data_IF_057285415902
#
_entry.id   IF_057285415902
#
_cell.length_a   1.000
_cell.length_b   1.000
_cell.length_c   1.000
_cell.angle_alpha   90.00
_cell.angle_beta   90.00
_cell.angle_gamma   90.00
#
_symmetry.space_group_name_H-M   'P 1'
#
loop_
_entity.id
_entity.type
_entity.pdbx_description
1 polymer ?
#
# COMPACT_ATOMS: atom_id res chain seq x y z
N UNK A 1 -32.91 2.71 -10.75
CA UNK A 1 -32.39 2.49 -9.84
C UNK A 1 -33.15 2.77 -7.97
N UNK A 2 -33.35 1.81 -7.32
CA UNK A 2 -33.78 1.68 -6.44
C UNK A 2 -32.73 2.32 -5.12
N UNK A 3 -33.31 3.04 -4.69
CA UNK A 3 -32.61 4.15 -3.38
C UNK A 3 -31.85 2.59 -2.52
N UNK A 4 -32.44 1.56 -2.49
CA UNK A 4 -32.16 0.30 -1.45
C UNK A 4 -30.61 -0.08 -1.81
N UNK A 5 -29.76 0.03 -2.77
CA UNK A 5 -28.44 -0.13 -2.92
C UNK A 5 -27.35 0.37 -2.80
N UNK A 6 -27.65 2.01 -2.30
CA UNK A 6 -26.36 2.50 -1.91
C UNK A 6 -25.73 2.49 -0.33
N UNK A 7 -24.55 1.77 -0.72
CA UNK A 7 -24.07 1.43 0.58
C UNK A 7 -22.82 2.67 1.30
N UNK A 8 -22.52 3.17 2.65
CA UNK A 8 -22.21 3.71 3.23
C UNK A 8 -20.98 3.08 4.49
N UNK A 9 -20.09 3.29 4.27
CA UNK A 9 -19.13 2.61 5.74
C UNK A 9 -19.05 4.10 6.68
N UNK A 10 -20.20 3.88 7.81
CA UNK A 10 -20.31 5.46 9.02
C UNK A 10 -20.72 6.50 7.49
N UNK A 11 -19.76 7.61 7.67
CA UNK A 11 -19.70 8.74 6.71
C UNK A 11 -19.20 8.39 5.22
N UNK A 12 -18.42 7.50 4.66
CA UNK A 12 -17.78 7.33 3.69
C UNK A 12 -18.60 6.14 2.44
N UNK A 13 -18.51 6.88 1.42
CA UNK A 13 -19.19 6.10 0.32
C UNK A 13 -18.27 4.87 -0.20
N UNK A 14 -17.20 4.33 1.04
CA UNK A 14 -16.63 3.47 0.35
C UNK A 14 -15.74 2.94 2.13
N UNK A 15 -15.49 1.84 1.69
CA UNK A 15 -14.93 0.87 3.28
C UNK A 15 -13.24 1.62 3.39
N UNK A 16 -13.76 2.16 4.16
CA UNK A 16 -11.98 2.95 4.24
C UNK A 16 -11.67 1.75 5.48
N UNK A 17 -10.18 1.68 5.60
CA UNK A 17 -9.68 1.59 6.86
C UNK A 17 -9.75 2.12 8.15
N UNK A 18 -10.06 2.96 8.24
CA UNK A 18 -10.50 3.81 9.46
C UNK A 18 -11.62 2.70 10.02
N UNK A 19 -12.60 3.05 9.47
CA UNK A 19 -14.42 2.01 9.43
C UNK A 19 -13.64 1.08 9.55
N UNK A 20 -12.71 0.28 8.92
CA UNK A 20 -12.56 -1.07 9.36
C UNK A 20 -11.44 -1.39 10.54
N UNK A 21 -11.07 -0.46 10.97
CA UNK A 21 -10.17 -0.82 11.96
C UNK A 21 -10.97 -0.30 13.22
N UNK A 22 -11.90 0.36 13.24
CA UNK A 22 -13.06 0.55 14.30
C UNK A 22 -13.73 -0.41 14.59
N UNK A 23 -14.48 -1.18 13.25
CA UNK A 23 -15.30 -2.46 13.66
C UNK A 23 -14.83 -3.43 14.44
N UNK A 24 -12.89 -3.69 13.49
CA UNK A 24 -12.48 -4.83 14.15
C UNK A 24 -11.77 -4.77 15.52
N UNK A 25 -11.70 -3.29 16.33
CA UNK A 25 -10.68 -3.12 17.16
C UNK A 25 -11.31 -2.71 17.93
N UNK A 26 -12.43 -2.22 17.88
CA UNK A 26 -13.54 -1.21 19.21
C UNK A 26 -12.77 0.08 19.20
N UNK A 27 -11.50 0.65 18.70
CA UNK A 27 -11.84 1.91 18.60
C UNK A 27 -10.24 2.68 17.25
N UNK A 28 -9.73 3.47 17.44
CA UNK A 28 -9.48 4.06 16.36
C UNK A 28 -7.85 3.65 16.65
N UNK A 29 -7.21 2.71 15.59
CA UNK A 29 -5.62 2.34 15.40
C UNK A 29 -5.01 3.11 14.37
N UNK A 30 -3.89 3.09 15.07
CA UNK A 30 -2.55 4.23 14.64
C UNK A 30 -1.55 3.20 13.67
N UNK A 31 -0.96 3.45 12.59
CA UNK A 31 0.23 2.76 12.00
C UNK A 31 1.64 3.49 12.39
N UNK A 32 2.40 2.74 13.54
CA UNK A 32 3.59 3.05 13.64
C UNK A 32 4.69 2.69 12.32
N UNK A 33 5.37 3.49 11.71
CA UNK A 33 6.14 3.20 10.41
C UNK A 33 7.82 2.28 10.89
N UNK A 34 8.04 1.28 11.02
CA UNK A 34 9.24 0.69 11.26
C UNK A 34 10.02 0.34 10.33
N UNK A 35 10.99 0.43 10.53
CA UNK A 35 12.60 0.04 9.45
C UNK A 35 12.94 -1.14 9.75
N UNK A 36 13.26 -2.25 9.25
CA UNK A 36 13.49 -3.78 9.61
C UNK A 36 15.01 -4.00 9.62
N UNK A 37 15.45 -2.94 8.85
CA UNK A 37 17.03 -2.96 8.09
C UNK A 37 17.32 -3.42 7.05
N UNK A 38 16.62 -4.23 6.16
CA UNK A 38 16.27 -4.73 5.29
C UNK A 38 16.82 -3.93 4.12
N UNK A 39 17.37 -4.35 2.97
CA UNK A 39 17.33 -4.56 1.50
C UNK A 39 16.78 -4.27 0.55
N UNK A 40 16.72 -4.27 -0.44
CA UNK A 40 16.08 -4.75 -1.84
C UNK A 40 16.34 -5.61 -2.80
N UNK A 41 15.99 -6.80 -3.28
CA UNK A 41 17.35 -7.13 -4.64
C UNK A 41 16.95 -6.15 -5.84
N UNK A 42 16.18 -5.69 -5.87
CA UNK A 42 16.55 -4.19 -6.99
C UNK A 42 17.83 -3.49 -6.24
N UNK A 43 18.06 -3.69 -5.23
CA UNK A 43 19.36 -2.92 -4.62
C UNK A 43 20.66 -2.89 -4.49
N UNK A 44 20.68 -4.44 -3.86
CA UNK A 44 21.47 -5.20 -3.40
C UNK A 44 22.79 -5.86 -4.86
N UNK A 45 22.16 -5.55 -6.03
CA UNK A 45 22.53 -6.50 -7.07
C UNK A 45 22.24 -7.98 -7.23
N UNK A 46 21.15 -8.34 -6.46
CA UNK A 46 20.93 -10.04 -6.46
C UNK A 46 20.11 -9.33 -8.17
N UNK A 47 18.83 -8.44 -8.25
CA UNK A 47 18.04 -8.49 -9.28
C UNK A 47 18.67 -7.35 -10.50
N UNK A 48 18.39 -6.26 -10.18
CA UNK A 48 19.23 -4.86 -10.23
C UNK A 48 19.95 -4.06 -8.90
N UNK A 49 20.91 -3.32 -9.40
CA UNK A 49 21.89 -2.02 -8.22
C UNK A 49 20.92 -0.59 -8.12
N UNK A 50 19.98 -0.19 -8.93
CA UNK A 50 19.55 0.69 -8.71
C UNK A 50 18.13 0.72 -8.68
N UNK A 51 17.11 -0.19 -7.89
CA UNK A 51 15.95 -0.09 -7.61
C UNK A 51 14.61 -0.10 -8.76
N UNK A 52 13.72 0.32 -8.51
CA UNK A 52 12.69 0.95 -9.25
C UNK A 52 12.84 1.94 -9.75
N UNK A 53 12.22 2.55 -10.90
CA UNK A 53 12.82 3.66 -11.27
C UNK A 53 12.12 4.95 -10.46
N UNK A 54 10.81 4.61 -9.75
CA UNK A 54 10.04 5.42 -8.82
C UNK A 54 10.89 5.61 -7.86
N UNK A 55 11.32 4.49 -7.12
CA UNK A 55 11.72 4.48 -5.76
C UNK A 55 12.88 5.23 -5.10
N UNK A 56 12.45 6.61 -4.31
CA UNK A 56 13.80 6.97 -3.50
C UNK A 56 14.54 6.21 -2.82
N UNK A 57 15.52 6.67 -2.40
CA UNK A 57 16.94 6.15 -1.73
C UNK A 57 16.68 5.74 -0.30
N UNK A 58 15.32 6.06 0.07
CA UNK A 58 15.03 5.78 1.45
C UNK A 58 13.82 4.39 1.25
N UNK A 59 13.56 3.72 -0.20
CA UNK A 59 13.47 2.51 0.02
C UNK A 59 11.97 2.56 -0.04
N UNK A 60 11.06 3.74 -0.46
CA UNK A 60 9.53 4.01 0.48
C UNK A 60 9.30 3.83 1.55
N UNK A 61 10.54 4.22 2.59
CA UNK A 61 10.63 4.22 4.31
C UNK A 61 10.91 5.61 4.62
N UNK A 62 11.02 6.32 3.61
CA UNK A 62 11.02 8.07 4.10
C UNK A 62 10.45 8.51 5.72
N UNK A 63 9.41 7.86 5.94
CA UNK A 63 9.02 8.33 6.91
C UNK A 63 9.01 7.08 8.06
N UNK A 64 9.85 6.14 8.03
CA UNK A 64 10.32 5.16 9.20
C UNK A 64 10.84 5.56 10.10
N UNK A 65 11.02 5.00 11.21
CA UNK A 65 12.06 5.10 12.17
C UNK A 65 13.52 4.55 11.91
N UNK A 66 14.64 5.29 12.31
CA UNK A 66 15.78 4.80 12.02
C UNK A 66 15.98 3.23 12.37
N UNK A 67 16.82 2.16 11.25
CA UNK A 67 17.02 0.87 11.18
C UNK A 67 18.17 0.43 12.59
N UNK A 68 19.07 1.34 12.75
CA UNK A 68 19.66 0.94 13.98
C UNK A 68 19.12 1.24 15.47
N UNK A 69 17.95 1.56 15.64
CA UNK A 69 17.07 1.21 16.72
C UNK A 69 16.75 0.08 16.53
N UNK A 70 16.13 -0.84 17.80
CA UNK A 70 15.91 -2.26 18.01
C UNK A 70 14.08 -2.14 18.23
N UNK A 71 13.53 -2.70 17.50
CA UNK A 71 12.01 -2.63 17.76
C UNK A 71 10.91 -1.83 18.54
N UNK A 72 11.34 -2.25 19.77
CA UNK A 72 10.64 -2.22 21.00
C UNK A 72 11.26 -0.20 20.91
N UNK A 73 12.52 0.11 20.53
CA UNK A 73 12.82 1.85 20.77
C UNK A 73 12.22 2.01 19.58
N UNK A 74 12.13 1.83 18.35
CA UNK A 74 11.11 2.31 17.02
C UNK A 74 9.77 2.63 17.62
N UNK A 75 9.06 1.63 17.93
CA UNK A 75 7.70 1.43 18.69
C UNK A 75 7.39 2.96 19.41
N UNK A 76 8.29 2.68 20.94
CA UNK A 76 8.44 3.47 21.39
C UNK A 76 8.15 5.14 21.14
N UNK A 77 9.40 5.22 20.01
CA UNK A 77 9.76 6.64 19.62
C UNK A 77 7.77 7.25 18.71
N UNK A 78 7.73 6.28 17.77
CA UNK A 78 6.56 6.70 17.06
C UNK A 78 5.29 7.06 17.86
N UNK A 79 5.40 6.01 19.07
CA UNK A 79 4.09 6.12 19.87
C UNK A 79 4.02 7.91 20.39
N UNK A 80 5.40 7.82 20.33
CA UNK A 80 5.20 9.27 21.43
C UNK A 80 5.05 10.60 20.79
N UNK A 81 5.23 10.54 18.90
CA UNK A 81 4.93 11.16 18.14
C UNK A 81 3.09 11.25 17.80
N UNK A 82 2.62 10.14 18.00
CA UNK A 82 1.95 9.73 17.53
C UNK A 82 0.20 10.70 19.03
N UNK A 83 1.27 10.73 20.14
CA UNK A 83 0.35 10.80 21.43
C UNK A 83 0.34 12.39 21.28
N UNK A 84 1.24 12.75 21.10
CA UNK A 84 1.23 14.31 20.96
C UNK A 84 -0.01 14.87 19.95
N UNK A 85 -0.90 14.40 19.19
CA UNK A 85 -1.83 14.23 18.36
C UNK A 85 -3.04 13.63 18.52
N UNK A 86 -3.07 12.20 19.36
CA UNK A 86 -3.84 11.35 19.88
C UNK A 86 -4.05 10.69 21.07
N UNK A 87 -5.27 10.49 21.49
CA UNK A 87 -5.14 9.39 22.61
C UNK A 87 -5.34 8.17 22.10
N UNK A 88 -4.80 7.64 21.52
CA UNK A 88 -4.97 6.03 20.79
C UNK A 88 -3.95 5.43 21.84
N UNK A 89 -5.01 4.31 22.02
CA UNK A 89 -4.28 3.49 22.97
C UNK A 89 -3.83 1.70 21.65
N UNK A 90 -4.20 1.53 20.54
CA UNK A 90 -3.61 0.41 19.50
C UNK A 90 -3.19 1.05 18.54
N UNK A 91 -2.11 -0.15 17.93
CA UNK A 91 -1.28 0.59 17.30
C UNK A 91 -1.32 -0.87 16.02
N UNK A 92 -0.80 -0.43 14.95
CA UNK A 92 -0.25 -1.82 13.76
C UNK A 92 1.25 -1.10 13.99
N UNK A 93 2.04 -2.30 13.86
CA UNK A 93 3.31 -2.40 13.42
C UNK A 93 3.57 -2.48 12.13
N UNK A 94 3.90 -1.47 11.77
CA UNK A 94 4.26 -1.10 9.63
C UNK A 94 5.56 -1.09 9.35
N UNK A 95 6.13 -2.25 9.08
CA UNK A 95 7.35 -2.58 8.22
C UNK A 95 7.05 -2.09 6.70
N UNK A 96 7.85 -0.45 6.67
CA UNK A 96 7.51 0.15 5.06
C UNK A 96 9.09 -0.03 4.69
N UNK A 97 9.66 -0.27 5.11
CA UNK A 97 11.15 0.47 4.06
C UNK A 97 11.50 -0.64 3.77
N UNK A 98 11.56 -0.88 1.89
CA UNK A 98 12.57 -1.78 1.36
C UNK A 98 11.99 -3.11 1.30
N UNK A 99 12.18 -4.09 1.23
CA UNK A 99 11.93 -5.59 0.88
C UNK A 99 11.54 -6.12 2.52
N UNK A 100 10.64 -5.67 3.11
CA UNK A 100 10.37 -6.45 4.38
C UNK A 100 10.35 -7.87 5.18
N UNK A 101 10.45 -9.08 3.96
CA UNK A 101 10.62 -10.28 3.97
C UNK A 101 11.91 -10.76 3.46
N UNK A 102 12.87 -9.89 2.86
CA UNK A 102 14.33 -10.07 2.51
C UNK A 102 14.97 -10.50 3.20
N UNK A 103 15.11 -10.81 3.95
CA UNK A 103 16.48 -11.47 5.15
C UNK A 103 16.27 -13.06 5.76
N UNK A 104 17.42 -13.43 6.19
CA UNK A 104 17.42 -14.71 6.98
C UNK A 104 16.02 -14.52 7.63
N UNK A 105 15.25 -16.17 8.01
CA UNK A 105 14.23 -16.53 8.58
C UNK A 105 14.73 -16.27 9.97
N UNK A 106 15.06 -16.44 10.72
CA UNK A 106 15.91 -16.39 11.69
C UNK A 106 15.79 -14.85 12.33
N UNK A 107 16.13 -14.08 11.67
CA UNK A 107 16.48 -12.26 11.77
C UNK A 107 14.78 -12.29 11.97
N UNK A 108 13.63 -12.26 11.17
CA UNK A 108 12.52 -12.16 10.50
C UNK A 108 11.82 -12.55 11.98
N UNK A 109 12.33 -13.75 12.13
CA UNK A 109 10.89 -13.97 13.44
C UNK A 109 12.02 -13.53 14.54
N UNK A 110 13.37 -13.07 14.98
CA UNK A 110 13.41 -12.10 16.27
C UNK A 110 13.00 -10.91 15.83
N UNK A 111 12.64 -10.41 15.18
CA UNK A 111 12.25 -8.77 14.64
C UNK A 111 10.99 -8.58 14.97
N UNK A 112 9.77 -9.62 14.58
CA UNK A 112 8.56 -9.65 14.07
C UNK A 112 8.13 -10.37 15.37
N UNK A 113 8.44 -10.94 15.97
CA UNK A 113 8.28 -11.49 17.65
C UNK A 113 8.21 -10.23 18.17
N UNK A 114 9.45 -9.54 18.62
CA UNK A 114 9.81 -8.33 18.92
C UNK A 114 8.15 -7.38 19.04
N UNK A 115 8.31 -7.19 17.65
CA UNK A 115 7.36 -6.48 17.12
C UNK A 115 5.78 -6.64 18.40
N UNK A 116 5.40 -8.21 17.29
CA UNK A 116 4.04 -8.75 17.53
C UNK A 116 3.99 -9.01 19.20
N UNK A 117 4.69 -9.24 20.39
CA UNK A 117 5.08 -9.31 21.45
C UNK A 117 4.22 -7.91 21.77
N UNK A 118 4.40 -6.78 21.29
CA UNK A 118 4.23 -5.17 22.56
C UNK A 118 2.59 -5.62 22.57
N UNK A 119 2.04 -5.07 24.20
CA UNK A 119 0.53 -5.06 24.50
C UNK A 119 -0.47 -4.29 23.06
N UNK A 120 0.08 -3.42 23.06
CA UNK A 120 -0.54 -2.25 22.34
C UNK A 120 -0.65 -2.39 20.76
N UNK A 121 0.22 -3.31 20.81
CA UNK A 121 -0.02 -3.59 18.80
C UNK A 121 -0.84 -4.66 18.54
N UNK A 122 -1.87 -4.35 17.75
CA UNK A 122 -2.94 -5.13 17.40
C UNK A 122 -2.74 -5.93 16.57
N UNK A 123 -1.83 -5.23 15.12
CA UNK A 123 -1.67 -5.88 14.25
C UNK A 123 -0.57 -5.89 13.57
N UNK A 124 0.18 -6.67 13.05
CA UNK A 124 1.35 -6.33 11.88
C UNK A 124 0.80 -6.23 10.28
N UNK A 125 1.84 -5.74 10.27
CA UNK A 125 1.43 -5.01 8.80
C UNK A 125 3.28 -4.88 8.28
N UNK A 126 3.31 -5.21 7.01
CA UNK A 126 4.42 -5.85 6.28
C UNK A 126 4.35 -5.50 5.26
N UNK A 127 5.32 -4.76 4.68
CA UNK A 127 5.52 -4.18 2.96
C UNK A 127 6.58 -5.46 2.20
N UNK A 128 6.41 -5.47 1.48
CA UNK A 128 7.12 -6.60 0.54
C UNK A 128 6.80 -7.08 -0.74
N UNK A 129 7.47 -7.53 -1.87
CA UNK A 129 7.51 -8.14 -2.86
C UNK A 129 7.11 -9.36 -3.00
N UNK A 130 6.28 -9.95 -4.14
CA UNK A 130 5.68 -10.90 -4.40
C UNK A 130 7.02 -12.06 -4.39
N UNK A 131 8.20 -11.84 -5.32
CA UNK A 131 9.45 -12.73 -5.06
C UNK A 131 9.98 -12.76 -3.90
N UNK A 132 10.32 -12.72 -2.79
CA UNK A 132 10.65 -12.29 -1.70
C UNK A 132 9.44 -12.95 -0.57
N UNK A 133 8.95 -14.13 -0.88
CA UNK A 133 8.22 -15.07 -0.06
C UNK A 133 8.47 -16.33 -0.25
N UNK A 134 9.78 -16.82 -0.18
CA UNK A 134 9.84 -18.60 0.31
C UNK A 134 8.97 -18.99 1.03
N UNK A 135 8.79 -21.04 1.22
CA UNK A 135 8.35 -21.03 1.84
C UNK A 135 8.27 -21.03 2.96
N UNK A 136 9.50 -20.84 3.92
CA UNK A 136 10.06 -20.51 5.29
C UNK A 136 9.50 -19.44 5.75
N UNK A 137 9.16 -18.65 4.96
CA UNK A 137 9.04 -16.63 5.39
C UNK A 137 7.13 -17.12 5.54
N UNK A 138 6.74 -17.67 4.72
CA UNK A 138 5.63 -17.80 4.58
C UNK A 138 4.47 -18.65 5.69
N UNK A 139 5.39 -19.66 6.30
CA UNK A 139 5.48 -20.35 7.37
C UNK A 139 5.60 -19.51 8.76
N UNK A 140 6.37 -18.84 8.67
CA UNK A 140 6.65 -17.90 9.85
C UNK A 140 5.50 -17.17 9.97
N UNK A 141 5.05 -16.17 8.78
CA UNK A 141 3.93 -15.13 9.03
C UNK A 141 2.79 -15.77 9.26
N UNK A 142 2.44 -16.94 8.78
CA UNK A 142 1.49 -17.73 9.14
C UNK A 142 1.42 -18.03 10.91
N UNK A 143 2.61 -18.23 11.70
CA UNK A 143 2.89 -18.62 13.10
C UNK A 143 2.43 -17.89 13.67
N UNK A 144 3.18 -16.35 13.36
CA UNK A 144 2.81 -15.12 14.18
C UNK A 144 1.35 -14.50 13.61
N UNK A 145 0.78 -15.05 12.54
CA UNK A 145 -1.26 -14.50 12.38
C UNK A 145 -1.62 -15.57 13.46
N UNK A 146 -1.33 -16.31 13.61
CA UNK A 146 -1.77 -17.38 14.72
C UNK A 146 -2.27 -16.38 16.61
N UNK A 147 -1.22 -15.45 16.43
CA UNK A 147 -0.62 -14.30 17.77
C UNK A 147 -1.49 -13.38 17.32
N UNK A 148 -1.55 -12.63 16.60
CA UNK A 148 -2.20 -11.24 16.56
C UNK A 148 -2.31 -11.65 14.27
N UNK A 149 -3.04 -10.54 13.82
CA UNK A 149 -3.56 -10.32 12.65
C UNK A 149 -2.20 -10.23 11.97
N UNK A 150 -1.60 -11.02 10.65
CA UNK A 150 -0.98 -10.29 10.05
C UNK A 150 -1.04 -9.75 8.50
N UNK A 151 -0.78 -8.59 7.86
CA UNK A 151 -1.01 -8.19 6.69
C UNK A 151 0.23 -7.95 6.09
N UNK A 152 0.07 -8.58 5.06
CA UNK A 152 1.05 -8.58 4.03
C UNK A 152 0.75 -7.64 2.86
N UNK A 153 0.96 -6.25 2.86
CA UNK A 153 1.53 -5.15 1.98
C UNK A 153 2.31 -5.40 0.74
N UNK A 154 1.59 -5.97 -0.52
CA UNK A 154 2.04 -6.59 -1.55
C UNK A 154 2.23 -5.63 -2.64
N UNK A 155 3.40 -5.46 -3.15
CA UNK A 155 4.00 -4.61 -4.42
C UNK A 155 3.26 -5.07 -4.90
N UNK A 156 2.26 -4.54 -6.07
CA UNK A 156 1.99 -5.27 -7.99
C UNK A 156 2.36 -4.08 -8.53
N UNK A 157 1.95 -2.84 -8.34
CA UNK A 157 2.13 -1.28 -9.05
C UNK A 157 0.76 -1.48 -10.65
N UNK A 158 1.05 -2.42 -11.30
CA UNK A 158 0.43 -2.66 -12.31
C UNK A 158 0.58 -4.41 -12.86
N UNK A 159 -0.70 -5.00 -13.54
CA UNK A 159 -1.16 -5.93 -14.26
C UNK A 159 0.08 -6.22 -15.58
N UNK A 160 0.52 -4.99 -16.24
CA UNK A 160 1.10 -5.18 -17.43
C UNK A 160 2.73 -5.34 -17.74
N UNK A 161 2.48 -6.55 -17.34
CA UNK A 161 4.14 -6.94 -17.90
C UNK A 161 5.12 -5.72 -18.67
N UNK A 162 4.93 -5.40 -19.29
CA UNK A 162 5.54 -4.33 -20.19
C UNK A 162 5.68 -3.19 -19.02
N UNK A 163 4.88 -2.40 -18.79
CA UNK A 163 5.21 -1.99 -17.00
C UNK A 163 5.96 -2.25 -16.50
N UNK A 164 5.70 -3.11 -15.80
CA UNK A 164 6.52 -3.88 -15.20
C UNK A 164 7.53 -4.14 -15.25
N UNK A 165 8.27 -4.23 -16.17
CA UNK A 165 10.03 -4.42 -16.97
C UNK A 165 10.14 -2.85 -17.18
N UNK A 166 9.68 -2.14 -17.91
CA UNK A 166 9.64 -0.31 -17.95
C UNK A 166 10.34 -0.12 -16.32
N UNK A 167 9.39 -0.13 -15.57
CA UNK A 167 9.67 0.49 -14.02
C UNK A 167 10.90 -0.06 -13.30
N UNK A 168 11.19 -1.91 -14.05
CA UNK A 168 11.77 -2.50 -13.17
C UNK A 168 11.15 -2.51 -11.72
N UNK A 169 9.99 -3.52 -12.15
CA UNK A 169 9.95 -4.47 -10.46
C UNK A 169 10.83 -5.43 -10.54
N UNK A 170 11.37 -6.13 -11.58
CA UNK A 170 11.88 -7.49 -11.51
C UNK A 170 10.87 -8.64 -11.59
N UNK A 171 9.59 -8.68 -11.11
CA UNK A 171 8.92 -9.76 -11.06
C UNK A 171 8.06 -9.67 -12.30
N UNK A 172 7.08 -10.74 -12.85
CA UNK A 172 5.96 -10.33 -13.43
C UNK A 172 4.55 -10.39 -12.74
N UNK A 173 3.52 -10.41 -13.53
CA UNK A 173 1.85 -10.48 -12.89
C UNK A 173 1.73 -11.61 -12.46
N UNK A 174 1.94 -13.02 -13.11
CA UNK A 174 2.23 -14.31 -12.95
C UNK A 174 2.90 -14.50 -11.54
N UNK A 175 3.61 -14.12 -11.16
CA UNK A 175 4.53 -14.21 -10.07
C UNK A 175 3.89 -13.66 -9.00
N UNK A 176 3.15 -12.71 -9.31
CA UNK A 176 2.41 -11.98 -8.31
C UNK A 176 1.13 -12.57 -7.98
N UNK A 177 0.34 -13.50 -8.61
CA UNK A 177 -0.88 -14.29 -8.56
C UNK A 177 -0.50 -15.69 -7.89
N UNK A 178 0.55 -15.78 -8.39
CA UNK A 178 1.07 -17.04 -7.18
C UNK A 178 1.74 -16.95 -6.09
N UNK A 179 2.26 -15.38 -5.74
CA UNK A 179 2.21 -14.90 -4.47
C UNK A 179 0.72 -15.06 -3.19
N UNK A 180 0.00 -14.29 -4.06
CA UNK A 180 -1.37 -14.25 -3.51
C UNK A 180 -1.91 -15.47 -3.19
N UNK A 181 -2.09 -16.31 -3.80
CA UNK A 181 -2.66 -17.98 -3.91
C UNK A 181 -1.73 -18.45 -2.59
N UNK A 182 -0.47 -18.45 -2.36
CA UNK A 182 0.60 -19.36 -1.40
C UNK A 182 0.44 -18.31 -0.45
N UNK A 183 -0.01 -17.29 -0.47
CA UNK A 183 -0.33 -15.97 1.33
C UNK A 183 -1.67 -16.43 1.85
N UNK A 184 -3.14 -16.43 0.84
CA UNK A 184 -4.46 -17.04 1.05
C UNK A 184 -4.58 -18.52 1.90
N UNK A 185 -3.37 -19.30 0.84
CA UNK A 185 -3.71 -20.98 1.60
C UNK A 185 -3.24 -20.67 3.00
N UNK A 186 -2.24 -19.89 3.21
CA UNK A 186 -1.53 -19.78 4.77
C UNK A 186 -2.77 -19.19 5.63
N UNK A 187 -3.98 -18.29 5.34
CA UNK A 187 -4.84 -17.32 5.55
C UNK A 187 -4.43 -15.73 6.24
N UNK A 188 -3.46 -15.74 5.20
CA UNK A 188 -2.53 -14.36 5.61
C UNK A 188 -3.73 -13.48 4.90
N UNK A 189 -3.69 -12.27 5.32
CA UNK A 189 -4.35 -11.10 4.83
C UNK A 189 -3.73 -10.09 3.68
N UNK A 190 -4.17 -9.95 2.72
CA UNK A 190 -3.13 -9.76 1.57
C UNK A 190 -3.51 -8.12 1.50
N UNK A 191 -2.99 -6.96 0.76
CA UNK A 191 -3.15 -6.30 0.57
C UNK A 191 -2.54 -5.15 -0.44
N UNK A 192 -3.42 -5.06 -1.84
CA UNK A 192 -2.30 -4.99 -2.96
C UNK A 192 -1.93 -3.38 -2.92
N UNK A 193 -1.08 -3.13 -3.92
CA UNK A 193 -0.32 -2.33 -4.05
C UNK A 193 -0.71 -1.63 -5.65
N UNK A 194 -1.30 -0.96 -5.90
CA UNK A 194 -1.60 -0.23 -7.45
C UNK A 194 -0.75 1.25 -7.70
N UNK A 195 -0.22 1.64 -8.18
CA UNK A 195 0.20 3.16 -8.82
C UNK A 195 -0.30 3.51 -9.87
N UNK A 196 -0.90 4.39 -9.53
CA UNK A 196 -2.01 4.98 -10.81
C UNK A 196 -1.28 6.58 -10.95
N UNK A 197 -1.16 6.72 -12.73
CA UNK A 197 -0.05 7.30 -13.07
C UNK A 197 1.03 7.09 -13.87
N UNK A 198 1.44 5.61 -14.09
CA UNK A 198 2.73 5.11 -14.51
C UNK A 198 2.97 5.74 -15.88
N UNK A 199 4.64 5.87 -16.48
CA UNK A 199 4.48 6.22 -17.67
C UNK A 199 4.31 5.16 -18.82
N UNK A 200 3.75 5.78 -19.72
CA UNK A 200 2.96 4.80 -20.55
C UNK A 200 1.69 3.78 -20.26
N UNK A 201 0.85 4.41 -18.91
CA UNK A 201 -0.32 3.48 -19.03
C UNK A 201 -1.04 4.92 -19.29
N UNK A 202 -2.31 4.29 -20.09
CA UNK A 202 -3.71 4.94 -20.14
C UNK A 202 -4.67 4.68 -18.93
N UNK A 203 -6.02 5.33 -18.40
CA UNK A 203 -6.71 5.21 -17.93
C UNK A 203 -7.26 4.01 -17.96
N UNK A 204 -7.37 3.00 -18.98
CA UNK A 204 -8.26 2.22 -19.23
C UNK A 204 -7.29 0.55 -19.24
N UNK A 205 -6.06 1.14 -19.07
CA UNK A 205 -4.65 -0.10 -18.15
C UNK A 205 -4.86 0.03 -16.91
N UNK A 206 -4.71 1.32 -16.22
CA UNK A 206 -4.89 1.75 -15.07
C UNK A 206 -6.27 0.94 -14.34
N UNK A 207 -7.57 0.74 -14.89
CA UNK A 207 -8.75 0.53 -14.74
C UNK A 207 -8.77 -1.26 -15.06
N UNK A 208 -7.66 -1.86 -15.87
CA UNK A 208 -8.11 -2.99 -16.33
C UNK A 208 -6.78 -3.49 -14.84
N UNK A 209 -5.99 -3.00 -14.38
CA UNK A 209 -5.41 -3.40 -13.12
C UNK A 209 -6.47 -3.48 -11.48
N UNK A 210 -6.92 -2.60 -11.68
CA UNK A 210 -7.94 -2.16 -10.87
C UNK A 210 -8.97 -3.46 -10.82
N UNK A 211 -9.68 -3.72 -12.08
CA UNK A 211 -10.82 -4.65 -12.36
C UNK A 211 -9.88 -6.09 -11.69
N UNK A 212 -8.85 -6.27 -12.52
CA UNK A 212 -7.75 -7.39 -12.29
C UNK A 212 -7.76 -7.45 -10.65
N UNK A 213 -7.25 -6.81 -9.63
CA UNK A 213 -7.12 -6.77 -8.95
C UNK A 213 -8.77 -7.16 -7.72
N UNK A 214 -9.62 -6.25 -8.21
CA UNK A 214 -10.89 -6.87 -7.92
C UNK A 214 -11.10 -8.16 -7.92
N UNK A 215 -11.07 -8.86 -8.43
CA UNK A 215 -11.69 -10.45 -8.84
C UNK A 215 -10.67 -11.49 -8.25
N UNK A 216 -9.65 -10.66 -7.48
CA UNK A 216 -8.48 -11.78 -6.60
C UNK A 216 -9.29 -12.10 -5.04
N UNK A 217 -8.46 -13.01 -4.39
CA UNK A 217 -9.03 -13.40 -2.86
C UNK A 217 -8.14 -12.11 -2.49
N UNK A 218 -7.69 -11.07 -2.73
CA UNK A 218 -7.23 -9.80 -1.91
C UNK A 218 -8.09 -9.29 -0.90
N UNK A 219 -7.59 -8.74 0.50
CA UNK A 219 -8.46 -8.28 1.28
C UNK A 219 -8.82 -6.86 1.44
N UNK A 220 -7.54 -5.74 0.97
CA UNK A 220 -7.83 -4.79 0.67
C UNK A 220 -6.75 -4.39 -0.56
N UNK A 221 -6.89 -2.56 -1.01
CA UNK A 221 -5.72 -2.07 -1.87
C UNK A 221 -5.50 -0.83 -1.22
N UNK A 222 -4.48 -0.60 -2.23
CA UNK A 222 -3.95 0.87 -1.69
C UNK A 222 -3.72 1.63 -3.61
N UNK A 223 -4.63 2.39 -3.77
CA UNK A 223 -4.51 3.13 -4.57
C UNK A 223 -3.71 4.34 -4.67
N UNK A 224 -2.39 3.90 -5.05
CA UNK A 224 -1.08 5.10 -4.87
C UNK A 224 -1.32 5.95 -6.35
N UNK A 225 -1.42 7.33 -5.94
CA UNK A 225 -0.88 8.03 -6.51
C UNK A 225 0.74 7.98 -7.41
N UNK A 226 1.43 8.19 -8.61
CA UNK A 226 2.27 8.14 -8.55
C UNK A 226 3.35 9.50 -8.41
N UNK A 227 4.43 9.64 -7.96
CA UNK A 227 4.96 10.38 -7.34
C UNK A 227 6.49 10.62 -8.10
N UNK A 228 6.93 11.69 -8.64
CA UNK A 228 8.55 12.17 -9.23
C UNK A 228 8.86 12.36 -8.21
N UNK A 229 10.06 11.82 -7.95
CA UNK A 229 10.62 12.38 -6.81
C UNK A 229 12.26 12.63 -7.50
N UNK A 230 13.04 13.43 -6.48
CA UNK A 230 14.29 13.44 -6.53
C UNK A 230 15.37 12.35 -7.21
N UNK A 231 16.55 12.63 -7.46
CA UNK A 231 17.46 11.36 -7.20
C UNK A 231 16.59 10.05 -7.57
N UNK A 232 15.92 10.13 -8.82
CA UNK A 232 14.97 8.93 -9.25
C UNK A 232 15.37 8.84 -10.60
N UNK A 233 15.57 7.46 -10.67
CA UNK A 233 15.43 7.40 -12.61
C UNK A 233 14.51 8.20 -13.11
N UNK A 234 13.08 8.02 -12.77
CA UNK A 234 11.75 8.36 -12.96
C UNK A 234 11.96 10.27 -13.13
N UNK A 235 12.69 10.51 -12.30
CA UNK A 235 12.80 11.75 -12.20
C UNK A 235 13.73 12.56 -13.55
N UNK A 236 15.18 11.60 -13.85
CA UNK A 236 15.52 11.53 -14.60
C UNK A 236 14.93 11.81 -16.38
N UNK A 237 14.08 10.64 -16.49
CA UNK A 237 13.08 9.75 -17.53
C UNK A 237 11.87 11.27 -18.28
N UNK A 238 11.67 11.91 -16.54
CA UNK A 238 10.53 12.90 -16.58
C UNK A 238 10.96 14.80 -17.56
N UNK A 239 12.40 14.56 -16.88
CA UNK A 239 12.91 15.59 -17.06
C UNK A 239 13.62 15.63 -18.81
N UNK A 240 14.14 14.21 -19.37
CA UNK A 240 14.80 14.15 -20.85
C UNK A 240 13.29 14.04 -21.43
N UNK A 241 12.33 13.11 -21.08
CA UNK A 241 11.13 12.98 -22.13
C UNK A 241 10.36 12.89 -21.01
N UNK A 242 9.36 14.10 -21.03
CA UNK A 242 8.48 14.53 -20.11
C UNK A 242 7.34 13.54 -20.60
N UNK A 243 6.33 13.32 -19.46
CA UNK A 243 4.87 12.46 -19.77
C UNK A 243 3.97 12.64 -19.12
N UNK A 244 2.68 12.53 -19.46
CA UNK A 244 1.62 13.46 -18.55
C UNK A 244 1.36 12.79 -17.38
N UNK A 245 1.40 13.66 -16.40
CA UNK A 245 0.59 13.61 -15.11
C UNK A 245 -0.67 14.13 -14.51
N UNK A 246 -0.90 13.32 -13.17
CA UNK A 246 -2.87 13.79 -13.07
C UNK A 246 -2.53 15.33 -12.81
N UNK A 247 -3.60 16.30 -12.92
CA UNK A 247 -4.55 17.28 -12.36
C UNK A 247 -4.61 16.60 -11.00
N UNK A 248 -4.81 17.38 -10.18
CA UNK A 248 -5.60 17.11 -9.18
C UNK A 248 -7.03 16.37 -9.35
N UNK A 249 -8.08 17.43 -10.40
CA UNK A 249 -9.24 17.18 -10.67
C UNK A 249 -8.85 15.89 -11.41
N UNK A 250 -8.46 15.50 -12.55
CA UNK A 250 -8.35 14.14 -13.19
C UNK A 250 -8.12 12.87 -12.43
N UNK A 251 -7.01 12.95 -11.50
CA UNK A 251 -6.46 12.23 -10.13
C UNK A 251 -7.86 11.75 -9.50
N UNK A 252 -8.64 13.00 -9.06
CA UNK A 252 -10.07 12.51 -8.00
C UNK A 252 -10.86 11.88 -8.76
N UNK A 253 -11.38 12.29 -10.05
CA UNK A 253 -12.06 11.83 -10.68
C UNK A 253 -11.88 9.78 -11.04
N UNK A 254 -10.53 9.86 -11.37
CA UNK A 254 -10.21 8.73 -11.76
C UNK A 254 -10.32 7.81 -10.60
N UNK A 255 -9.55 8.32 -9.43
CA UNK A 255 -10.10 7.22 -8.19
C UNK A 255 -10.86 6.88 -7.67
N UNK A 256 -12.30 7.78 -7.65
CA UNK A 256 -13.58 7.60 -7.79
C UNK A 256 -13.91 6.44 -8.78
N UNK A 257 -13.67 6.59 -10.02
CA UNK A 257 -13.89 5.51 -11.06
C UNK A 257 -13.59 4.17 -10.29
N UNK A 258 -11.92 4.08 -10.08
CA UNK A 258 -11.59 3.16 -10.03
C UNK A 258 -12.23 2.33 -8.19
N UNK A 259 -12.62 3.17 -7.59
CA UNK A 259 -13.28 2.83 -6.15
C UNK A 259 -14.70 1.83 -6.70
N UNK A 260 -15.50 2.43 -7.74
CA UNK A 260 -16.83 1.83 -8.12
C UNK A 260 -17.02 0.84 -8.27
N UNK A 261 -15.21 -0.02 -9.10
CA UNK A 261 -15.33 -0.86 -9.97
C UNK A 261 -14.75 -2.13 -8.51
N UNK A 262 -14.28 -1.45 -7.09
CA UNK A 262 -13.49 -2.18 -6.49
C UNK A 262 -14.54 -2.94 -5.65
N UNK A 263 -15.00 -4.56 -5.34
CA UNK A 263 -16.10 -5.21 -4.32
C UNK A 263 -16.22 -4.11 -3.20
N UNK A 264 -17.71 -4.00 -2.91
CA UNK A 264 -18.10 -3.61 -1.45
C UNK A 264 -16.75 -3.88 -0.17
N UNK A 265 -17.04 -5.12 -0.02
CA UNK A 265 -15.88 -5.88 1.21
C UNK A 265 -14.61 -5.66 1.34
N UNK A 266 -13.96 -5.02 0.06
CA UNK A 266 -12.46 -4.77 -0.34
C UNK A 266 -12.09 -3.60 1.01
N UNK A 267 -11.28 -3.63 1.57
CA UNK A 267 -11.17 -2.43 2.40
C UNK A 267 -9.69 -1.48 1.90
N UNK A 268 -10.05 -0.44 1.54
CA UNK A 268 -9.72 0.76 1.11
C UNK A 268 -8.43 1.37 1.67
N UNK A 269 -7.33 0.93 1.88
CA UNK A 269 -6.11 1.24 2.95
C UNK A 269 -5.53 2.73 2.53
N UNK A 270 -5.54 3.28 1.19
CA UNK A 270 -5.04 4.85 0.95
C UNK A 270 -5.99 5.22 -0.31
N UNK A 271 -5.87 6.08 -0.75
CA UNK A 271 -6.22 6.89 -1.79
C UNK A 271 -5.18 7.76 -2.72
N UNK A 272 -4.24 8.03 -1.76
CA UNK A 272 -3.36 9.11 -1.88
C UNK A 272 -1.81 8.62 -2.06
N UNK A 273 -0.93 9.28 -3.04
CA UNK A 273 0.49 8.88 -2.44
C UNK A 273 0.87 9.76 -1.22
N UNK A 274 2.15 9.35 -0.72
CA UNK A 274 2.86 9.59 0.15
C UNK A 274 4.75 10.09 -0.03
N UNK A 275 4.55 11.19 -0.72
CA UNK A 275 6.20 11.35 -0.67
C UNK A 275 6.82 12.36 -0.19
N UNK A 276 7.82 12.61 0.50
CA UNK A 276 8.93 13.25 1.33
C UNK A 276 8.55 14.98 0.10
N UNK A 277 7.87 15.64 0.87
CA UNK A 277 7.55 17.39 0.53
C UNK A 277 9.62 18.07 -0.46
N UNK A 278 10.28 17.65 0.50
CA UNK A 278 11.29 18.00 -0.07
C UNK A 278 12.17 17.46 -1.24
N UNK A 279 11.48 16.34 -1.57
CA UNK A 279 11.99 15.29 -2.64
C UNK A 279 10.79 15.39 -4.04
N UNK A 280 9.44 15.85 -3.87
CA UNK A 280 8.80 15.87 -4.82
C UNK A 280 8.87 16.64 -5.84
N UNK A 281 8.94 16.42 -7.33
CA UNK A 281 9.05 17.00 -8.41
C UNK A 281 7.85 17.28 -8.72
N UNK A 282 6.89 16.00 -9.11
CA UNK A 282 5.68 16.07 -9.46
C UNK A 282 4.78 14.83 -8.71
N UNK A 283 3.60 14.94 -8.85
CA UNK A 283 2.69 16.37 -8.85
C UNK A 283 2.82 17.65 -7.09
N UNK A 284 2.79 18.38 -7.67
CA UNK A 284 2.97 19.29 -6.32
C UNK A 284 2.00 19.61 -5.71
N UNK A 285 0.55 19.53 -6.39
CA UNK A 285 -0.80 19.37 -5.59
C UNK A 285 -1.04 18.21 -4.83
N UNK A 286 -0.23 17.25 -4.78
CA UNK A 286 -0.31 15.93 -3.95
C UNK A 286 0.11 16.16 -1.78
N UNK A 287 0.73 17.23 -2.00
CA UNK A 287 1.18 17.69 -0.64
C UNK A 287 0.28 18.29 0.05
N UNK A 288 -0.88 18.70 -0.60
CA UNK A 288 -2.09 19.04 -0.05
C UNK A 288 -3.15 17.90 -0.02
N UNK A 289 -3.35 16.89 1.56
CA UNK A 289 -3.46 15.77 1.38
C UNK A 289 -5.00 15.99 1.84
N UNK A 290 -5.68 17.11 2.22
CA UNK A 290 -6.60 17.30 2.80
C UNK A 290 -7.33 18.22 2.12
N UNK A 291 -6.91 18.93 1.00
CA UNK A 291 -7.62 19.27 -0.32
C UNK A 291 -8.30 17.86 -1.34
N UNK A 292 -6.71 16.89 -1.46
CA UNK A 292 -7.30 16.00 -2.34
C UNK A 292 -8.29 15.20 -1.51
N UNK A 293 -8.37 14.96 -0.61
CA UNK A 293 -9.72 13.90 0.01
C UNK A 293 -10.78 14.39 0.33
N UNK A 294 -10.73 15.64 0.21
CA UNK A 294 -11.85 16.60 0.60
C UNK A 294 -12.80 16.91 -1.28
N UNK A 295 -11.39 16.65 -2.39
CA UNK A 295 -12.14 17.15 -3.57
C UNK A 295 -12.64 15.72 -4.19
N UNK A 296 -12.22 14.27 -3.97
CA UNK A 296 -12.80 12.84 -3.85
C UNK A 296 -13.65 12.85 -3.45
N UNK A 297 -13.89 13.54 -1.89
CA UNK A 297 -15.06 13.10 -1.30
C UNK A 297 -16.49 13.95 -2.20
N UNK A 298 -16.25 15.36 -2.65
CA UNK A 298 -16.93 16.03 -3.28
C UNK A 298 -17.17 15.30 -4.18
N UNK A 299 -16.31 14.44 -5.28
CA UNK A 299 -16.57 13.58 -6.76
C UNK A 299 -18.11 12.52 -6.13
N UNK A 300 -17.32 11.62 -5.32
CA UNK A 300 -18.63 11.06 -4.82
C UNK A 300 -20.12 11.46 -4.97
N UNK A 301 -20.17 12.36 -4.08
CA UNK A 301 -21.34 13.55 -4.01
C UNK A 301 -22.21 14.17 -5.29
N UNK A 302 -21.41 14.45 -6.08
CA UNK A 302 -21.54 14.91 -7.30
C UNK A 302 -21.99 13.90 -8.42
N UNK A 303 -21.80 12.98 -8.48
CA UNK A 303 -21.71 11.58 -9.11
C UNK A 303 -22.60 10.57 -8.34
N UNK A 304 -23.12 11.23 -7.55
CA UNK A 304 -24.04 9.94 -6.73
C UNK A 304 -23.60 8.91 -7.15
N UNK A 305 -22.50 8.50 -6.13
CA UNK A 305 -21.93 7.02 -6.57
C UNK A 305 -21.08 6.48 -5.20
N UNK A 306 -20.74 5.35 -5.35
CA UNK A 306 -20.49 4.16 -4.28
C UNK A 306 -19.64 2.99 -4.31
N UNK A 307 -18.23 2.79 -3.62
CA UNK A 307 -17.87 1.47 -3.97
C UNK A 307 -18.42 0.15 -4.46
N UNK A 308 -18.16 -0.44 -5.35
CA UNK A 308 -18.91 -1.18 -5.84
C UNK A 308 -20.36 -1.59 -6.78
N UNK A 309 -20.36 -0.04 -7.31
CA UNK A 309 -21.59 0.52 -8.14
C UNK A 309 -21.38 -0.26 -9.09
N UNK A 310 -20.40 -0.18 -9.82
CA UNK A 310 -19.66 -0.72 -11.48
C UNK A 310 -19.00 -2.32 -11.20
N UNK A 311 -19.21 -2.72 -9.64
CA UNK A 311 -18.34 -4.23 -10.02
C UNK A 311 -19.26 -5.42 -9.87
N UNK A 312 -18.92 -6.29 -10.55
CA UNK A 312 -19.91 -7.11 -11.16
C UNK A 312 -19.04 -8.77 -10.41
N UNK A 313 -19.74 -9.21 -9.78
CA UNK A 313 -19.11 -10.37 -9.29
C UNK A 313 -18.90 -11.47 -10.76
N UNK A 314 -18.04 -12.18 -11.55
CA UNK A 314 -17.59 -13.14 -12.41
C UNK A 314 -18.09 -14.31 -11.55
N UNK A 315 -19.50 -15.13 -11.69
CA UNK A 315 -19.67 -16.21 -11.34
C UNK A 315 -19.24 -17.21 -12.18
#
# INVERSE_FOLDING_TARGET
MDMSDKKFWGDKPYFSLDHYLKQTFGEKVYRLSLNGGMTCPNRDGTLDSRGCIFCSAGGSGDFATAPSLSVTEQITQAKERIRRKSNCRKFIAYFQAYTNTYAPVSYLKELFTEAIAQPDIAALSIATRCDCLPPEVLDLLSELNCQKPVWIELGLQSIHNDTLRQIRSGFTYEQYLSAVDALKDRGLSVITHLILGLPGETEEMMLASVDAVAHLPVDGVKLQLLHILKDTDLALLYETAPFPVFSLEEYCDFVVTCIEHLPPEMVIHRLTGDGPRSLLIAPLWSTDKKRVLNTIRKRFQERDTWQGKYYTDQA
#
